data_IF_295667589225
#
_entry.id   IF_295667589225
#
_cell.length_a   1.000
_cell.length_b   1.000
_cell.length_c   1.000
_cell.angle_alpha   90.00
_cell.angle_beta   90.00
_cell.angle_gamma   90.00
#
_symmetry.space_group_name_H-M   'P 1'
#
loop_
_entity.id
_entity.type
_entity.pdbx_description
1 polymer ?
#
# COMPACT_ATOMS: atom_id res chain seq x y z
N UNK A 1 11.19 -10.81 20.10
CA UNK A 1 11.78 -11.17 19.11
C UNK A 1 11.60 -10.48 17.77
N UNK A 2 13.04 -9.66 17.75
CA UNK A 2 13.22 -8.89 16.80
C UNK A 2 13.22 -8.96 15.37
N UNK A 3 12.45 -8.49 14.83
CA UNK A 3 12.47 -8.83 12.58
C UNK A 3 13.83 -8.53 12.08
N UNK A 4 14.97 -8.22 12.74
CA UNK A 4 16.38 -8.06 12.11
C UNK A 4 16.40 -8.12 11.03
N UNK A 5 16.75 -7.66 9.87
CA UNK A 5 16.52 -8.07 7.97
C UNK A 5 15.66 -8.30 7.36
N UNK A 6 14.08 -8.50 8.25
CA UNK A 6 12.77 -8.59 7.46
C UNK A 6 12.33 -7.01 6.65
N UNK A 7 11.40 -7.37 5.53
CA UNK A 7 11.34 -6.29 4.89
C UNK A 7 9.72 -5.86 4.44
N UNK A 8 8.99 -4.88 5.15
CA UNK A 8 8.10 -4.83 4.77
C UNK A 8 7.60 -3.53 3.83
N UNK A 9 6.45 -3.55 2.51
CA UNK A 9 6.52 -2.61 2.15
C UNK A 9 5.11 -2.04 2.14
N UNK A 10 4.34 -1.08 2.38
CA UNK A 10 3.41 -0.22 2.86
C UNK A 10 3.53 0.38 1.15
N UNK A 11 2.13 0.29 1.05
CA UNK A 11 1.73 0.99 -0.18
C UNK A 11 0.38 2.25 0.47
N UNK A 12 0.60 3.78 0.09
CA UNK A 12 -0.11 4.69 0.29
C UNK A 12 0.77 5.12 1.69
N UNK A 13 2.07 5.21 2.23
CA UNK A 13 2.47 4.93 3.50
C UNK A 13 2.71 6.79 3.69
N UNK A 14 2.73 7.74 2.73
CA UNK A 14 3.18 9.50 3.25
C UNK A 14 2.44 9.78 4.65
N UNK A 15 0.78 9.19 4.95
CA UNK A 15 0.14 9.87 5.56
C UNK A 15 -1.36 8.45 6.06
N UNK A 16 -1.93 9.07 7.36
CA UNK A 16 -2.92 8.35 7.54
C UNK A 16 -2.36 6.87 8.20
N UNK A 17 -3.56 6.39 7.69
CA UNK A 17 -3.07 4.60 8.30
C UNK A 17 -2.07 4.07 7.56
N UNK A 18 -1.57 4.39 6.78
CA UNK A 18 -0.24 3.54 5.84
C UNK A 18 0.86 4.46 6.49
N UNK A 19 1.13 5.19 7.14
CA UNK A 19 1.86 5.99 7.68
C UNK A 19 2.29 5.16 9.23
N UNK A 20 1.47 5.45 9.91
CA UNK A 20 0.74 4.43 11.01
C UNK A 20 1.37 3.33 11.11
N UNK A 21 1.26 2.66 10.05
CA UNK A 21 1.53 1.13 10.01
C UNK A 21 2.92 1.09 9.62
N UNK A 22 3.71 2.15 8.83
CA UNK A 22 5.34 1.93 8.61
C UNK A 22 5.42 2.52 9.79
N UNK A 23 5.38 3.31 10.31
CA UNK A 23 6.38 3.51 11.99
C UNK A 23 6.05 2.65 13.09
N UNK A 24 5.25 2.17 12.94
CA UNK A 24 4.65 0.72 13.75
C UNK A 24 6.06 -0.79 13.41
N UNK A 25 5.82 -0.99 12.00
CA UNK A 25 6.75 -1.99 11.55
C UNK A 25 7.89 -1.51 11.16
N UNK A 26 8.52 -0.67 11.66
CA UNK A 26 9.78 0.22 11.65
C UNK A 26 9.99 -0.61 12.97
N UNK A 27 9.24 0.25 14.13
CA UNK A 27 9.43 -0.01 15.44
C UNK A 27 9.89 -1.19 16.03
N UNK A 28 9.38 -2.51 15.13
CA UNK A 28 9.46 -3.42 15.23
C UNK A 28 10.75 -4.11 14.47
N UNK A 29 11.15 -3.65 13.81
CA UNK A 29 12.88 -3.96 13.51
C UNK A 29 12.85 -4.44 12.18
N UNK A 30 11.49 -3.95 11.22
CA UNK A 30 11.61 -3.94 9.49
C UNK A 30 12.26 -3.09 8.71
N UNK A 31 12.75 -3.66 7.90
CA UNK A 31 13.04 -1.94 6.79
C UNK A 31 12.20 -2.20 5.73
N UNK A 32 11.76 -0.66 6.08
CA UNK A 32 10.06 -0.03 5.62
C UNK A 32 10.11 0.36 3.91
N UNK A 33 9.88 -0.34 3.15
CA UNK A 33 9.73 0.84 1.61
C UNK A 33 8.36 1.29 1.73
N UNK A 34 8.41 2.57 1.71
CA UNK A 34 7.51 3.67 1.86
C UNK A 34 6.57 4.25 0.57
N UNK A 35 6.14 3.09 -0.28
CA UNK A 35 5.33 3.77 -1.31
C UNK A 35 4.11 4.94 -1.59
N UNK A 36 4.25 5.82 -2.33
CA UNK A 36 3.54 7.08 -2.50
C UNK A 36 3.35 7.40 -4.18
N UNK A 37 2.30 7.90 -4.21
CA UNK A 37 1.98 8.36 -5.67
C UNK A 37 2.10 9.87 -5.94
N UNK A 38 1.53 10.73 -5.18
CA UNK A 38 2.11 12.30 -5.18
C UNK A 38 2.89 13.17 -4.20
N UNK A 39 2.48 12.27 -3.55
CA UNK A 39 3.04 13.31 -1.76
C UNK A 39 4.62 12.83 -1.40
N UNK A 40 5.92 13.45 -1.91
CA UNK A 40 7.18 12.90 -2.33
C UNK A 40 7.62 13.67 -0.67
N UNK A 41 7.36 14.78 -0.69
CA UNK A 41 7.40 15.68 0.98
C UNK A 41 7.06 14.97 1.86
N UNK A 42 5.65 14.45 2.10
CA UNK A 42 5.07 13.90 3.06
C UNK A 42 5.73 12.44 2.92
N UNK A 43 6.12 11.56 2.32
CA UNK A 43 7.00 10.14 2.45
C UNK A 43 8.35 10.55 2.90
N UNK A 44 9.12 11.72 2.71
CA UNK A 44 10.28 11.24 2.90
C UNK A 44 9.94 12.35 4.17
N UNK A 45 9.18 12.51 4.95
CA UNK A 45 9.16 13.23 6.12
C UNK A 45 8.69 11.95 7.14
N UNK A 46 8.18 10.82 6.63
CA UNK A 46 8.20 9.43 7.52
C UNK A 46 9.12 8.80 7.73
N UNK A 47 9.57 8.60 6.41
CA UNK A 47 10.93 8.05 6.25
C UNK A 47 12.15 9.04 7.64
N UNK A 48 12.10 9.85 7.37
CA UNK A 48 12.89 10.65 7.88
C UNK A 48 12.73 10.45 9.47
N UNK A 49 11.57 10.72 10.24
CA UNK A 49 10.86 10.10 11.72
C UNK A 49 11.16 8.90 11.70
N UNK A 50 11.36 7.97 10.99
CA UNK A 50 11.53 6.52 11.18
C UNK A 50 13.13 6.07 11.07
N UNK A 51 14.34 6.62 10.47
CA UNK A 51 15.57 6.80 10.58
C UNK A 51 16.27 7.47 11.77
N UNK A 52 14.92 9.00 12.49
CA UNK A 52 15.65 8.69 13.39
C UNK A 52 15.57 8.31 14.84
N UNK A 53 14.67 6.95 14.48
CA UNK A 53 13.82 6.52 15.77
C UNK A 53 14.88 5.20 15.41
N UNK A 54 16.11 5.17 14.54
CA UNK A 54 17.21 4.10 14.41
C UNK A 54 16.34 3.22 13.23
N UNK A 55 15.64 3.22 12.89
CA UNK A 55 14.59 2.44 11.96
C UNK A 55 15.34 2.38 10.58
N UNK A 56 15.13 1.53 9.67
CA UNK A 56 15.65 1.53 8.21
C UNK A 56 14.14 1.87 7.18
N UNK A 57 14.23 2.74 6.49
CA UNK A 57 13.04 2.84 5.33
C UNK A 57 13.73 3.42 4.08
N UNK A 58 12.99 3.31 3.25
CA UNK A 58 12.99 4.13 1.87
C UNK A 58 11.94 4.71 1.06
N UNK A 59 11.64 5.44 0.15
CA UNK A 59 10.48 6.09 -0.41
C UNK A 59 10.84 5.58 -1.25
N UNK A 60 9.37 5.00 -2.28
CA UNK A 60 9.52 4.67 -3.73
C UNK A 60 8.20 5.18 -4.26
N UNK A 61 8.38 6.24 -4.85
CA UNK A 61 7.09 6.99 -6.21
C UNK A 61 6.67 5.63 -7.03
N UNK A 62 5.31 5.71 -6.91
CA UNK A 62 4.85 5.05 -8.01
C UNK A 62 3.14 4.77 -8.10
N UNK A 63 2.30 5.01 -8.72
CA UNK A 63 0.96 4.62 -8.75
C UNK A 63 1.13 3.35 -8.88
N UNK A 64 0.60 2.59 -7.98
CA UNK A 64 0.22 1.49 -7.45
C UNK A 64 -1.06 0.61 -8.92
N UNK A 65 -2.07 1.30 -9.03
CA UNK A 65 -2.44 1.28 -9.81
C UNK A 65 -2.28 0.86 -11.57
N UNK A 66 -1.59 1.10 -11.50
CA UNK A 66 -0.13 1.30 -12.89
C UNK A 66 0.54 -0.03 -12.78
N UNK A 67 0.43 -1.20 -13.93
CA UNK A 67 1.67 -2.13 -13.67
C UNK A 67 2.68 -2.12 -14.07
N UNK A 68 3.30 -1.07 -14.92
CA UNK A 68 4.52 -0.76 -15.51
C UNK A 68 5.26 -0.35 -13.34
N UNK A 69 4.83 0.91 -12.94
CA UNK A 69 4.64 1.26 -11.67
C UNK A 69 4.76 -0.05 -10.55
N UNK A 70 4.00 -0.90 -10.42
CA UNK A 70 4.36 -2.02 -9.69
C UNK A 70 5.61 -2.85 -10.00
N UNK A 71 5.99 -2.72 -11.17
CA UNK A 71 6.76 -3.49 -11.42
C UNK A 71 8.22 -3.27 -10.86
N UNK A 72 8.38 -1.65 -11.36
CA UNK A 72 9.52 -0.72 -11.13
C UNK A 72 9.24 -0.98 -9.28
N UNK A 73 8.67 -1.08 -8.52
CA UNK A 73 8.48 -0.96 -7.24
C UNK A 73 9.20 -2.43 -6.62
N UNK A 74 8.66 -3.04 -7.33
CA UNK A 74 9.13 -4.55 -6.83
C UNK A 74 10.62 -4.52 -7.33
N UNK A 75 10.78 -4.05 -8.32
CA UNK A 75 12.31 -4.30 -8.61
C UNK A 75 13.14 -3.78 -7.85
N UNK A 76 12.86 -2.21 -7.48
CA UNK A 76 13.81 -1.67 -6.71
C UNK A 76 13.55 -2.15 -5.33
N UNK A 77 12.82 -2.69 -4.54
CA UNK A 77 12.49 -3.48 -3.40
C UNK A 77 13.63 -4.95 -3.80
N UNK A 78 13.59 -5.71 -4.70
CA UNK A 78 14.52 -7.15 -4.79
C UNK A 78 15.97 -5.99 -4.66
N UNK A 79 16.14 -5.24 -5.32
CA UNK A 79 17.71 -4.82 -5.35
C UNK A 79 18.02 -4.13 -3.72
N UNK A 80 17.19 -2.87 -3.43
CA UNK A 80 17.48 -2.30 -2.16
C UNK A 80 17.75 -3.61 -1.05
N UNK A 81 16.42 -4.32 -1.03
CA UNK A 81 16.32 -5.66 0.36
C UNK A 81 16.44 -6.77 0.02
N UNK A 82 16.76 -7.41 -1.11
CA UNK A 82 16.82 -8.63 -1.79
C UNK A 82 15.99 -9.23 -1.68
N UNK A 83 14.61 -8.56 -1.36
CA UNK A 83 13.35 -9.44 -1.12
C UNK A 83 12.46 -9.13 -0.23
N UNK A 84 10.41 -9.07 -0.43
CA UNK A 84 9.63 -8.52 0.79
C UNK A 84 9.35 -9.62 1.45
N UNK A 85 8.90 -9.48 2.87
CA UNK A 85 8.46 -10.49 3.89
C UNK A 85 6.98 -9.88 4.15
N UNK A 86 6.52 -8.84 4.17
CA UNK A 86 5.12 -8.26 4.37
C UNK A 86 4.99 -7.04 3.61
N UNK A 87 3.44 -7.71 2.62
CA UNK A 87 3.10 -6.60 1.96
C UNK A 87 2.12 -6.18 2.56
N UNK A 88 1.50 -4.59 3.06
CA UNK A 88 0.30 -3.99 3.22
C UNK A 88 0.32 -3.30 2.18
N UNK A 89 -1.12 -3.40 1.87
CA UNK A 89 -1.91 -2.80 0.86
C UNK A 89 -2.88 -2.27 1.29
N UNK A 90 -2.48 -0.72 1.38
CA UNK A 90 -3.77 0.81 2.17
C UNK A 90 -3.32 1.47 0.99
N UNK A 91 -3.15 2.01 0.01
CA UNK A 91 -3.40 2.66 -1.10
C UNK A 91 -4.61 2.85 -1.27
N UNK A 92 -5.90 3.99 -1.39
CA UNK A 92 -6.77 4.28 -1.81
C UNK A 92 -7.45 5.44 -1.90
N UNK A 93 -8.01 5.69 -2.93
CA UNK A 93 -8.88 6.83 -3.11
C UNK A 93 -10.27 7.00 -2.64
N UNK A 94 -11.46 7.88 -2.24
CA UNK A 94 -12.26 8.28 -2.77
C UNK A 94 -12.72 9.03 -3.54
N UNK A 95 -14.25 8.78 -4.21
CA UNK A 95 -14.86 10.05 -5.00
C UNK A 95 -15.86 9.46 -4.79
N UNK A 96 -16.33 9.86 -3.64
CA UNK A 96 -17.48 10.15 -3.53
C UNK A 96 -18.83 11.24 -4.47
N UNK A 97 -20.27 10.61 -4.46
CA UNK A 97 -20.91 10.74 -5.16
C UNK A 97 -22.38 10.48 -5.25
N UNK A 98 -23.52 10.42 -5.18
CA UNK A 98 -24.78 10.01 -5.24
C UNK A 98 -24.33 9.17 -6.84
N UNK A 99 -25.04 7.89 -6.76
CA UNK A 99 -25.07 6.85 -7.50
C UNK A 99 -25.68 7.69 -9.09
N UNK A 100 -26.67 7.53 -9.28
CA UNK A 100 -27.33 8.87 -10.28
C UNK A 100 -26.34 9.90 -10.92
N UNK A 101 -25.44 10.50 -10.06
CA UNK A 101 -24.49 11.87 -10.24
C UNK A 101 -23.41 11.17 -10.34
N UNK A 102 -22.97 9.55 -10.06
CA UNK A 102 -21.74 9.45 -10.29
C UNK A 102 -20.83 9.34 -11.52
N UNK A 103 -20.05 10.07 -11.81
CA UNK A 103 -19.06 9.71 -13.58
C UNK A 103 -18.39 8.61 -13.56
N UNK A 104 -18.45 7.82 -14.38
CA UNK A 104 -17.50 6.51 -15.23
C UNK A 104 -15.98 6.78 -14.68
N UNK A 105 -15.46 7.62 -14.53
CA UNK A 105 -14.16 7.84 -14.57
C UNK A 105 -14.06 7.89 -12.91
N UNK A 106 -14.89 8.69 -12.37
CA UNK A 106 -14.77 8.51 -10.84
C UNK A 106 -14.72 7.01 -10.13
N UNK A 107 -15.98 6.34 -11.16
CA UNK A 107 -15.84 4.36 -10.69
C UNK A 107 -14.58 3.96 -10.70
N UNK A 108 -14.22 4.18 -12.36
CA UNK A 108 -13.12 3.69 -12.67
C UNK A 108 -11.84 3.92 -12.05
N UNK A 109 -11.23 5.28 -11.48
CA UNK A 109 -10.29 5.41 -10.50
C UNK A 109 -10.32 4.92 -9.55
N UNK A 110 -11.67 4.53 -8.28
CA UNK A 110 -11.20 3.90 -7.35
C UNK A 110 -11.69 2.43 -7.74
N UNK A 111 -11.80 1.52 -8.24
CA UNK A 111 -11.93 0.29 -8.99
C UNK A 111 -9.93 0.50 -8.98
N UNK A 112 -9.31 0.84 -9.92
CA UNK A 112 -8.50 0.76 -10.47
C UNK A 112 -7.36 1.27 -9.09
N UNK A 113 -7.52 1.99 -7.94
CA UNK A 113 -6.22 2.24 -7.27
C UNK A 113 -6.89 1.12 -5.93
N UNK A 114 -8.34 1.13 -5.56
CA UNK A 114 -8.42 0.52 -4.65
C UNK A 114 -8.60 -1.38 -4.72
N UNK A 115 -9.18 -1.93 -5.40
CA UNK A 115 -9.24 -3.16 -6.01
C UNK A 115 -7.94 -3.88 -6.84
N UNK A 116 -7.95 -3.30 -8.25
CA UNK A 116 -7.12 -3.64 -9.25
C UNK A 116 -5.60 -3.53 -8.05
N UNK A 117 -5.02 -1.99 -8.09
CA UNK A 117 -3.68 -2.65 -7.37
C UNK A 117 -3.39 -3.39 -6.43
N UNK A 118 -4.47 -4.32 -5.63
CA UNK A 118 -4.29 -5.16 -4.71
C UNK A 118 -4.34 -6.56 -5.46
N UNK A 119 -4.44 -6.61 -6.50
CA UNK A 119 -4.05 -7.64 -7.54
C UNK A 119 -3.15 -7.79 -8.30
N UNK A 120 -2.06 -6.43 -8.26
CA UNK A 120 -1.35 -5.94 -8.98
C UNK A 120 -0.03 -6.22 -7.77
N UNK A 121 -0.52 -6.04 -7.02
CA UNK A 121 1.17 -5.80 -5.71
C UNK A 121 0.96 -7.13 -5.44
N UNK A 122 -0.47 -7.81 -4.71
CA UNK A 122 -0.04 -9.15 -4.48
C UNK A 122 0.26 -10.23 -5.04
N UNK A 123 -0.17 -9.98 -6.31
CA UNK A 123 0.55 -10.66 -7.84
C UNK A 123 2.29 -10.95 -7.92
N UNK A 124 2.50 -9.82 -7.81
CA UNK A 124 4.17 -9.41 -7.47
C UNK A 124 5.08 -9.77 -6.25
N UNK A 125 4.09 -9.38 -4.93
CA UNK A 125 4.98 -9.93 -3.53
C UNK A 125 4.35 -11.50 -3.63
N UNK A 126 3.54 -11.94 -3.94
CA UNK A 126 3.56 -13.62 -3.78
C UNK A 126 4.86 -14.05 -4.44
N UNK A 127 5.33 -13.74 -5.55
CA UNK A 127 5.82 -14.04 -6.80
C UNK A 127 7.44 -14.01 -5.87
N UNK A 128 7.69 -13.40 -4.89
CA UNK A 128 8.73 -13.01 -4.54
C UNK A 128 8.70 -13.80 -3.15
N UNK A 129 7.97 -13.99 -2.07
CA UNK A 129 7.35 -14.89 -1.08
C UNK A 129 7.69 -16.13 -1.16
N UNK A 130 6.84 -16.50 -2.63
CA UNK A 130 6.92 -18.05 -2.96
C UNK A 130 8.49 -18.53 -3.14
N UNK A 131 9.27 -18.06 -3.33
CA UNK A 131 10.53 -18.17 -3.55
C UNK A 131 11.23 -18.37 -1.91
N UNK A 132 11.22 -17.29 -1.10
CA UNK A 132 11.45 -17.55 0.31
C UNK A 132 10.78 -18.66 0.91
N UNK A 133 9.68 -19.35 0.46
CA UNK A 133 8.54 -20.12 1.27
C UNK A 133 7.94 -19.19 2.10
N UNK A 134 8.13 -17.85 2.68
CA UNK A 134 7.96 -17.21 3.86
C UNK A 134 7.44 -15.64 3.36
N UNK A 135 6.09 -15.09 3.84
CA UNK A 135 5.75 -13.85 3.77
C UNK A 135 4.39 -13.28 4.17
N UNK A 136 3.79 -12.42 4.46
CA UNK A 136 2.24 -11.55 4.77
C UNK A 136 2.00 -11.05 3.95
N UNK A 137 1.05 -10.80 3.59
CA UNK A 137 0.11 -10.00 3.05
C UNK A 137 -1.36 -9.89 3.94
N UNK A 138 -1.68 -7.96 4.02
CA UNK A 138 -2.55 -7.52 4.51
C UNK A 138 -2.94 -6.73 3.80
N UNK A 139 -4.39 -6.65 3.62
CA UNK A 139 -5.33 -6.07 2.89
C UNK A 139 -6.14 -4.83 3.81
N UNK A 140 -6.15 -3.70 3.87
CA UNK A 140 -6.88 -2.72 4.39
C UNK A 140 -8.06 -2.62 3.76
N UNK A 141 -8.79 -2.82 4.51
CA UNK A 141 -10.45 -2.78 3.82
C UNK A 141 -11.83 -1.78 4.67
N UNK A 142 -12.57 -1.57 4.48
CA UNK A 142 -13.40 -0.37 5.23
C UNK A 142 -14.59 -1.32 5.66
N UNK A 143 -15.06 -0.86 7.13
CA UNK A 143 -16.42 -1.00 7.75
C UNK A 143 -17.75 -0.37 6.39
N UNK A 144 -17.12 0.61 5.72
CA UNK A 144 -18.36 1.27 4.66
C UNK A 144 -18.31 -0.56 3.39
N UNK A 145 -17.75 -1.06 3.41
CA UNK A 145 -17.82 -2.82 2.67
C UNK A 145 -19.25 -3.27 3.45
N UNK A 146 -19.41 -3.64 4.68
CA UNK A 146 -20.69 -4.06 4.81
C UNK A 146 -21.36 -3.46 5.44
N UNK A 147 -21.52 -1.70 5.38
CA UNK A 147 -23.13 -1.46 6.17
C UNK A 147 -23.12 -0.60 4.62
N UNK A 148 -22.24 0.04 3.99
CA UNK A 148 -22.78 0.58 2.90
C UNK A 148 -22.79 2.21 3.50
N UNK A 149 -22.33 3.18 3.06
CA UNK A 149 -22.57 4.36 2.75
C UNK A 149 -23.40 5.48 1.42
N UNK A 150 -23.94 6.17 1.86
CA UNK A 150 -24.21 6.63 1.05
C UNK A 150 -23.55 7.78 -0.01
N UNK A 151 -23.65 7.81 -0.67
CA UNK A 151 -22.81 8.58 -2.19
C UNK A 151 -21.46 7.69 -2.30
N UNK A 152 -21.37 6.32 -1.57
CA UNK A 152 -20.54 5.46 -2.15
C UNK A 152 -20.10 4.06 -2.15
N UNK A 153 -21.28 4.22 -3.41
CA UNK A 153 -21.19 3.06 -4.30
C UNK A 153 -20.08 2.07 -4.55
N UNK A 154 -19.24 3.19 -5.30
CA UNK A 154 -18.33 2.68 -5.99
C UNK A 154 -17.15 1.81 -4.81
N UNK A 155 -16.99 2.90 -3.74
CA UNK A 155 -15.98 2.32 -2.54
C UNK A 155 -16.66 1.08 -1.75
N UNK A 156 -17.84 1.18 -1.89
CA UNK A 156 -18.68 0.00 -1.07
C UNK A 156 -18.64 -1.25 -1.45
N UNK A 157 -18.92 -1.41 -3.21
CA UNK A 157 -18.41 -2.27 -3.99
C UNK A 157 -17.58 -2.80 -3.70
N UNK A 158 -16.24 -3.02 -4.13
CA UNK A 158 -15.48 -3.10 -4.14
C UNK A 158 -14.70 -3.81 -2.78
N UNK A 159 -15.28 -3.19 -1.41
CA UNK A 159 -15.17 -3.83 -0.19
C UNK A 159 -15.87 -5.04 0.31
N UNK A 160 -16.89 -5.33 -0.62
CA UNK A 160 -18.00 -6.61 -0.06
C UNK A 160 -17.40 -7.36 -0.45
N UNK A 161 -16.85 -8.30 0.25
CA UNK A 161 -16.59 -9.80 -0.45
C UNK A 161 -16.99 -11.11 0.86
#
# INVERSE_FOLDING_TARGET
MENLGKTALVTGASRGIGRAIALMLASRGYAVALNYAGSREAAEAVKTEIENAGGKAFTIQGDVSVSEDVDRIFKTIKTEFGGLDVLVNNAGINRDALLIRMKEENWDAVIATDLKSVFLTTKAAAAMMMRKKNGAIVNISSVVGLTGNIGQANYACLLYT
#
